data_IF_512804910899
#
_entry.id   IF_512804910899
#
_cell.length_a   1.000
_cell.length_b   1.000
_cell.length_c   1.000
_cell.angle_alpha   90.00
_cell.angle_beta   90.00
_cell.angle_gamma   90.00
#
_symmetry.space_group_name_H-M   'P 1'
#
loop_
_entity.id
_entity.type
_entity.pdbx_description
1 polymer ?
#
# COMPACT_ATOMS: atom_id res chain seq x y z
N UNK A 1 -2.03 20.13 4.46
CA UNK A 1 -1.84 18.65 4.00
C UNK A 1 -0.96 18.04 4.76
N UNK A 2 -1.02 17.08 5.35
CA UNK A 2 -0.18 15.91 6.18
C UNK A 2 0.87 15.23 5.28
N UNK A 3 1.25 15.01 5.79
CA UNK A 3 2.35 13.62 5.15
C UNK A 3 2.00 12.26 5.78
N UNK A 4 1.64 11.06 5.30
CA UNK A 4 1.87 9.72 5.54
C UNK A 4 2.62 8.60 5.02
N UNK A 5 2.93 7.89 6.49
CA UNK A 5 3.93 7.11 5.77
C UNK A 5 3.13 5.53 5.16
N UNK A 6 2.81 5.07 4.21
CA UNK A 6 1.75 3.99 4.10
C UNK A 6 2.78 2.98 3.80
N UNK A 7 2.60 1.60 4.17
CA UNK A 7 3.37 0.66 3.99
C UNK A 7 2.72 -0.48 3.53
N UNK A 8 2.95 -1.77 2.63
CA UNK A 8 2.40 -2.90 2.24
C UNK A 8 3.41 -4.12 3.11
N UNK A 9 3.24 -4.92 4.27
CA UNK A 9 3.84 -5.57 4.84
C UNK A 9 2.84 -6.88 4.88
N UNK A 10 4.48 -7.92 4.62
CA UNK A 10 3.89 -9.19 4.34
C UNK A 10 5.21 -9.94 4.85
N UNK A 11 4.88 -11.43 5.23
CA UNK A 11 6.45 -12.61 5.58
C UNK A 11 6.29 -13.03 4.52
N UNK A 12 7.67 -13.05 3.96
CA UNK A 12 8.40 -13.87 2.96
C UNK A 12 9.33 -14.20 3.15
N UNK A 13 9.12 -15.42 3.05
CA UNK A 13 11.05 -16.58 3.62
C UNK A 13 11.38 -16.55 2.04
N UNK A 14 13.12 -16.15 2.68
CA UNK A 14 13.56 -15.49 1.49
C UNK A 14 14.90 -15.98 1.71
N UNK A 15 16.32 -16.08 1.37
CA UNK A 15 17.75 -16.30 1.79
C UNK A 15 18.61 -15.00 1.94
N UNK A 16 17.69 -13.96 1.48
CA UNK A 16 17.73 -12.14 1.66
C UNK A 16 17.09 -11.36 1.51
N UNK A 17 17.18 -10.19 1.59
CA UNK A 17 16.62 -9.07 1.95
C UNK A 17 16.47 -8.64 0.53
N UNK A 18 16.98 -9.12 -0.58
CA UNK A 18 17.46 -8.55 -2.18
C UNK A 18 16.36 -9.58 -2.40
N UNK A 19 16.13 -10.92 -2.58
CA UNK A 19 15.29 -11.64 -2.96
C UNK A 19 13.80 -11.78 -2.66
N UNK A 20 13.57 -11.25 -1.03
CA UNK A 20 12.50 -10.94 -0.59
C UNK A 20 11.96 -9.93 -0.94
N UNK A 21 12.35 -8.62 -1.66
CA UNK A 21 11.89 -7.51 -2.17
C UNK A 21 11.45 -7.77 -3.74
N UNK A 22 12.31 -9.06 -4.42
CA UNK A 22 12.15 -9.57 -5.86
C UNK A 22 10.95 -10.31 -5.32
N UNK A 23 10.84 -11.14 -4.54
CA UNK A 23 9.42 -12.03 -4.31
C UNK A 23 8.34 -11.06 -4.05
N UNK A 24 8.78 -10.03 -3.66
CA UNK A 24 7.14 -9.03 -3.22
C UNK A 24 6.87 -8.34 -4.34
N UNK A 25 7.69 -8.09 -5.41
CA UNK A 25 7.52 -7.26 -6.22
C UNK A 25 6.70 -8.10 -7.36
N UNK A 26 6.78 -9.68 -7.15
CA UNK A 26 6.55 -10.64 -8.79
C UNK A 26 5.25 -10.71 -7.77
N UNK A 27 4.83 -10.96 -6.73
CA UNK A 27 3.55 -11.27 -6.00
C UNK A 27 2.38 -9.96 -6.46
N UNK A 28 3.09 -8.58 -6.22
CA UNK A 28 2.58 -7.48 -6.26
C UNK A 28 1.83 -7.35 -7.99
N UNK A 29 2.76 -7.95 -8.67
CA UNK A 29 2.67 -7.99 -10.12
C UNK A 29 1.93 -8.76 -11.01
N UNK A 30 1.84 -10.10 -10.31
CA UNK A 30 0.77 -10.63 -10.50
C UNK A 30 -0.77 -10.89 -9.89
N UNK A 31 -0.31 -10.51 -9.02
CA UNK A 31 -2.03 -10.13 -7.98
C UNK A 31 -3.00 -8.80 -8.26
N UNK A 32 -4.21 -8.98 -7.55
CA UNK A 32 -4.64 -7.38 -7.69
C UNK A 32 -3.92 -6.79 -6.36
N UNK A 33 -4.11 -5.20 -7.21
CA UNK A 33 -3.87 -4.38 -5.97
C UNK A 33 -4.21 -4.49 -4.11
N UNK A 34 -2.84 -4.44 -3.25
CA UNK A 34 -3.27 -5.00 -1.65
C UNK A 34 -4.44 -4.31 -1.35
N UNK A 35 -5.34 -4.48 -0.78
CA UNK A 35 -6.90 -3.89 -0.22
C UNK A 35 -6.33 -3.58 1.66
N UNK A 36 -4.72 -4.18 1.89
CA UNK A 36 -4.51 -3.79 3.40
C UNK A 36 -3.18 -3.08 3.28
N UNK A 37 -3.04 -2.33 4.14
CA UNK A 37 -1.97 -1.41 4.24
C UNK A 37 -1.53 -0.95 6.08
N UNK A 38 -0.95 -0.67 6.50
CA UNK A 38 -0.28 -0.41 7.48
C UNK A 38 0.60 1.22 7.41
N UNK A 39 -0.40 1.56 8.33
CA UNK A 39 0.16 3.29 8.66
C UNK A 39 1.37 2.94 9.29
N UNK A 40 2.46 3.68 8.82
CA UNK A 40 3.37 4.28 9.80
C UNK A 40 4.29 5.38 10.43
N UNK A 41 4.76 5.26 11.85
CA UNK A 41 4.93 6.14 12.53
C UNK A 41 6.61 6.30 12.52
N UNK A 42 7.17 6.99 11.46
CA UNK A 42 8.76 6.64 11.60
C UNK A 42 9.26 5.16 10.93
N UNK A 43 9.52 4.64 12.00
CA UNK A 43 9.82 3.03 11.35
C UNK A 43 8.78 2.26 12.12
N UNK A 44 7.88 2.43 12.97
CA UNK A 44 7.17 1.42 13.70
C UNK A 44 5.57 1.72 12.78
N UNK A 45 5.15 0.21 13.02
CA UNK A 45 3.62 0.33 12.48
C UNK A 45 2.54 0.66 13.71
N UNK A 46 1.63 1.72 13.02
CA UNK A 46 1.23 2.47 14.05
C UNK A 46 -0.49 2.14 13.93
N UNK A 47 -0.83 1.10 12.73
CA UNK A 47 -2.57 0.79 12.78
C UNK A 47 -2.52 0.21 11.09
N UNK A 48 -3.43 -0.51 10.91
CA UNK A 48 -3.86 -1.55 9.51
C UNK A 48 -4.82 -0.57 8.99
N UNK A 49 -5.24 0.01 7.60
CA UNK A 49 -6.23 0.16 7.19
C UNK A 49 -6.13 -1.00 6.13
N UNK A 50 -7.81 -1.32 5.99
CA UNK A 50 -8.23 -1.94 5.19
C UNK A 50 -9.39 -1.68 3.76
N UNK A 51 -8.97 -1.48 2.68
CA UNK A 51 -10.03 -0.76 1.71
C UNK A 51 -10.90 -2.09 1.15
N UNK A 52 -12.25 -1.25 0.53
CA UNK A 52 -13.13 -2.08 0.22
C UNK A 52 -12.06 -1.73 -1.91
N UNK A 53 -12.38 -3.04 -2.15
CA UNK A 53 -11.76 -3.02 -3.64
C UNK A 53 -12.73 -1.88 -4.64
N UNK A 54 -14.14 -1.79 -4.40
CA UNK A 54 -14.92 -1.51 -5.79
C UNK A 54 -14.63 0.24 -5.28
N UNK A 55 -14.71 0.18 -3.83
CA UNK A 55 -14.68 2.17 -3.39
C UNK A 55 -13.01 2.60 -4.05
N UNK A 56 -11.97 1.52 -3.97
CA UNK A 56 -10.81 1.94 -4.49
C UNK A 56 -10.14 2.01 -5.61
N UNK A 57 -11.03 0.95 -6.40
CA UNK A 57 -11.09 1.21 -8.14
C UNK A 57 -11.99 2.27 -8.25
N UNK A 58 -13.06 3.05 -7.73
CA UNK A 58 -13.39 4.22 -8.10
C UNK A 58 -13.21 5.29 -8.20
N UNK A 59 -11.97 5.40 -7.16
CA UNK A 59 -11.36 6.17 -6.63
C UNK A 59 -10.39 6.43 -7.82
N UNK A 60 -9.86 5.24 -7.94
CA UNK A 60 -8.30 5.21 -9.24
C UNK A 60 -9.04 5.58 -10.72
N UNK A 61 -10.32 5.62 -10.78
CA UNK A 61 -11.08 5.85 -12.43
C UNK A 61 -11.15 7.16 -12.30
N UNK A 62 -11.28 7.81 -10.89
CA UNK A 62 -11.74 9.22 -10.80
C UNK A 62 -10.19 10.32 -10.66
N UNK A 63 -10.01 10.94 -12.35
CA UNK A 63 -8.61 11.62 -11.63
C UNK A 63 -9.03 12.52 -10.71
N UNK A 64 -8.53 12.49 -9.59
CA UNK A 64 -8.32 13.43 -8.11
C UNK A 64 -6.78 13.90 -8.34
N UNK A 65 -5.85 13.98 -9.91
CA UNK A 65 -4.69 14.45 -9.41
C UNK A 65 -4.29 15.87 -9.31
N UNK A 66 -5.08 16.98 -8.81
CA UNK A 66 -5.36 17.87 -8.93
C UNK A 66 -6.45 18.95 -7.84
N UNK A 67 -6.76 18.77 -6.59
CA UNK A 67 -7.80 19.01 -6.03
C UNK A 67 -7.03 18.93 -4.22
N UNK A 68 -6.33 19.67 -3.98
CA UNK A 68 -5.98 19.71 -2.64
C UNK A 68 -6.94 20.30 -1.50
N UNK A 69 -7.94 20.48 -1.65
CA UNK A 69 -9.20 20.96 -0.98
C UNK A 69 -10.27 20.21 -0.43
N UNK A 70 -10.55 19.06 -0.47
CA UNK A 70 -11.47 18.19 -0.19
C UNK A 70 -11.09 16.53 0.62
N UNK A 71 -10.39 16.96 1.34
CA UNK A 71 -9.98 15.85 2.69
C UNK A 71 -10.04 16.58 3.41
#
# INVERSE_FOLDING_TARGET
>A
MQKFKIAVIREIEADSADEAALLMYQELSKEAAPLTYTLMEGTQASGKIVLDRKAAEEFAEIDHTADPGNW
#
